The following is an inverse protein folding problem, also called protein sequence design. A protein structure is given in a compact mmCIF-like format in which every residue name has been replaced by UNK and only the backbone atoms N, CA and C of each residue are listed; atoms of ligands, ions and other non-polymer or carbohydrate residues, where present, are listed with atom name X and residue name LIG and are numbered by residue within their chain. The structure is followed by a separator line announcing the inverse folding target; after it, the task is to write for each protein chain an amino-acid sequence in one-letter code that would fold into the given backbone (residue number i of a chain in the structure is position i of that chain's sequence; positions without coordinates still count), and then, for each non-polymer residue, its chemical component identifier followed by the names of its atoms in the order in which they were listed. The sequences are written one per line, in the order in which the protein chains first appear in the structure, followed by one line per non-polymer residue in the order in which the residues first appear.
data_IF_128059710902
#
_entry.id   IF_128059710902
#
_cell.length_a   1.000
_cell.length_b   1.000
_cell.length_c   1.000
_cell.angle_alpha   90.00
_cell.angle_beta   90.00
_cell.angle_gamma   90.00
#
_symmetry.space_group_name_H-M   'P 1'
#
loop_
_entity.id
_entity.type
_entity.pdbx_description
1 polymer ?
#
# COMPACT_ATOMS: atom_id res chain seq x y z
N UNK A 1 -6.18 28.83 8.65
CA UNK A 1 -5.14 28.14 9.59
C UNK A 1 -6.75 27.08 10.39
N UNK A 2 -8.04 26.16 9.36
CA UNK A 2 -8.83 25.98 9.58
C UNK A 2 -9.50 24.70 8.60
N UNK A 3 -8.77 24.13 7.77
CA UNK A 3 -8.42 23.21 6.69
C UNK A 3 -8.21 21.83 6.36
N UNK A 4 -7.81 21.41 7.49
CA UNK A 4 -6.98 20.46 7.52
C UNK A 4 -8.05 18.68 8.37
N UNK A 5 -9.27 19.64 8.93
CA UNK A 5 -9.93 18.05 9.89
C UNK A 5 -11.16 17.40 9.22
N UNK A 6 -11.66 17.29 7.86
CA UNK A 6 -12.58 16.31 7.38
C UNK A 6 -11.87 15.31 6.97
N UNK A 7 -10.93 15.27 6.16
CA UNK A 7 -10.96 14.02 5.43
C UNK A 7 -9.42 13.21 6.20
N UNK A 8 -9.10 13.53 7.12
CA UNK A 8 -8.33 12.48 7.98
C UNK A 8 -8.57 12.35 9.63
N UNK A 9 -9.25 13.09 9.65
CA UNK A 9 -9.70 13.43 11.84
C UNK A 9 -10.26 13.19 12.31
N UNK A 10 -11.62 12.14 11.43
CA UNK A 10 -12.78 12.15 12.72
C UNK A 10 -13.04 10.83 12.16
N UNK A 11 -12.45 9.40 13.09
CA UNK A 11 -13.72 7.92 13.68
C UNK A 11 -12.17 7.60 15.04
N UNK A 12 -11.43 8.64 16.01
CA UNK A 12 -11.34 7.56 17.56
C UNK A 12 -12.58 7.45 17.82
N UNK A 13 -12.88 5.92 18.04
CA UNK A 13 -13.76 5.46 18.93
C UNK A 13 -14.04 4.03 18.50
N UNK A 14 -13.48 3.07 20.14
CA UNK A 14 -13.78 1.71 19.95
C UNK A 14 -15.26 1.53 19.46
N UNK A 15 -15.86 1.26 18.74
CA UNK A 15 -16.84 0.22 18.61
C UNK A 15 -16.43 -1.50 18.40
N UNK A 16 -16.60 -2.00 19.48
CA UNK A 16 -16.75 -3.19 19.54
C UNK A 16 -17.99 -4.02 18.40
N UNK A 17 -17.16 -4.57 17.47
CA UNK A 17 -18.50 -5.02 16.36
C UNK A 17 -18.60 -6.61 16.56
N UNK A 18 -19.33 -7.09 17.79
CA UNK A 18 -20.14 -8.50 17.91
C UNK A 18 -20.49 -8.57 16.68
N UNK A 19 -20.56 -9.55 16.03
CA UNK A 19 -21.42 -10.46 15.39
C UNK A 19 -21.01 -10.71 13.71
N UNK A 20 -20.43 -12.15 13.55
CA UNK A 20 -20.73 -12.67 12.20
C UNK A 20 -19.53 -11.91 10.61
N UNK A 21 -18.63 -13.00 10.45
CA UNK A 21 -18.56 -13.02 8.93
C UNK A 21 -17.56 -12.00 7.88
N UNK A 22 -16.94 -11.05 9.12
CA UNK A 22 -16.30 -9.92 8.54
C UNK A 22 -14.65 -9.83 9.35
N UNK A 23 -14.04 -10.43 8.10
CA UNK A 23 -12.76 -10.61 8.81
C UNK A 23 -11.78 -9.68 8.08
N UNK A 24 -11.57 -9.34 6.78
CA UNK A 24 -10.84 -9.00 6.09
C UNK A 24 -10.82 -7.44 5.91
N UNK A 25 -12.25 -6.64 6.28
CA UNK A 25 -12.53 -5.13 6.66
C UNK A 25 -11.67 -4.23 7.45
N UNK A 26 -12.41 -5.29 8.88
CA UNK A 26 -11.63 -5.06 10.19
C UNK A 26 -10.57 -5.39 9.93
N UNK A 27 -9.55 -5.63 9.69
CA UNK A 27 -8.00 -5.97 9.46
C UNK A 27 -7.32 -5.03 8.85
N UNK A 28 -7.51 -4.12 8.17
CA UNK A 28 -7.84 -3.36 6.74
C UNK A 28 -7.75 -2.04 7.77
N UNK A 29 -8.88 -1.76 8.94
CA UNK A 29 -9.34 -0.42 9.53
C UNK A 29 -8.13 -0.69 10.76
N UNK A 30 -7.94 -2.06 11.48
CA UNK A 30 -7.32 -1.90 12.38
C UNK A 30 -5.44 -1.79 12.42
N UNK A 31 -5.31 -2.07 11.39
CA UNK A 31 -4.20 -1.80 10.60
C UNK A 31 -3.88 -0.56 10.43
N UNK A 32 -4.50 0.60 9.90
CA UNK A 32 -4.24 1.75 9.81
C UNK A 32 -4.35 2.26 10.81
N UNK A 33 -5.33 2.15 12.27
CA UNK A 33 -5.37 2.89 13.12
C UNK A 33 -4.36 2.48 14.04
N UNK A 34 -3.80 2.21 14.17
CA UNK A 34 -2.31 1.43 14.32
C UNK A 34 -0.91 1.73 14.65
N UNK A 35 -1.31 1.81 12.78
CA UNK A 35 0.42 1.95 12.30
C UNK A 35 0.70 3.56 12.67
N UNK A 36 -0.34 4.32 12.69
CA UNK A 36 -0.49 5.76 12.25
C UNK A 36 0.29 6.68 13.60
N UNK A 37 -0.29 5.82 14.62
CA UNK A 37 0.68 6.28 16.33
C UNK A 37 2.19 6.11 16.08
N UNK A 38 2.90 5.42 15.45
CA UNK A 38 3.88 4.84 15.32
C UNK A 38 5.12 5.50 14.20
N UNK A 39 4.61 5.82 12.71
CA UNK A 39 5.50 6.42 12.10
C UNK A 39 5.78 7.79 12.40
N UNK A 40 4.90 8.74 13.67
CA UNK A 40 5.21 10.13 13.70
C UNK A 40 6.78 9.66 14.79
N UNK A 41 6.73 8.09 15.40
CA UNK A 41 8.23 8.21 16.29
C UNK A 41 9.57 8.43 15.96
N UNK A 42 8.93 6.67 14.59
CA UNK A 42 9.83 6.55 13.18
C UNK A 42 10.33 7.77 12.57
N UNK A 43 9.00 8.69 12.32
CA UNK A 43 10.01 9.87 11.20
C UNK A 43 10.65 10.83 12.18
N UNK A 44 10.21 11.29 13.32
CA UNK A 44 10.66 12.01 14.06
C UNK A 44 12.56 11.54 13.96
N UNK A 45 12.33 10.15 14.76
CA UNK A 45 13.61 9.76 14.76
C UNK A 45 14.79 9.66 13.87
N UNK A 46 13.95 9.18 13.13
CA UNK A 46 14.60 9.15 11.42
C UNK A 46 14.85 10.57 10.57
N UNK A 47 14.69 11.44 10.82
CA UNK A 47 14.70 12.95 10.73
C UNK A 47 15.91 13.66 10.83
N UNK A 48 16.49 13.00 11.71
CA UNK A 48 17.55 12.85 12.76
C UNK A 48 19.23 12.10 12.29
N UNK A 49 19.20 11.33 12.13
CA UNK A 49 19.93 10.22 11.28
C UNK A 49 20.42 10.55 10.19
N UNK A 50 20.48 11.60 9.27
CA UNK A 50 21.25 12.26 7.95
C UNK A 50 20.03 11.36 6.93
N UNK A 51 20.88 11.67 5.87
CA UNK A 51 19.88 11.04 4.50
C UNK A 51 19.58 9.67 3.73
N UNK A 52 20.94 8.59 4.11
CA UNK A 52 20.57 7.48 4.29
C UNK A 52 19.73 6.70 4.72
N UNK A 53 18.82 7.26 6.33
CA UNK A 53 18.16 6.60 7.26
C UNK A 53 16.44 7.34 6.49
N UNK A 54 16.19 8.20 6.14
CA UNK A 54 15.22 9.28 5.70
C UNK A 54 14.53 8.04 4.53
N UNK A 55 15.05 7.73 3.74
CA UNK A 55 14.79 6.98 2.49
C UNK A 55 13.96 5.98 3.14
N UNK A 56 14.35 5.39 3.42
CA UNK A 56 13.12 3.88 4.16
C UNK A 56 12.14 4.81 4.67
N UNK A 57 11.92 5.54 6.03
CA UNK A 57 10.86 6.30 6.89
C UNK A 57 10.34 7.02 5.61
N UNK A 58 10.85 7.75 4.67
CA UNK A 58 9.94 8.07 3.89
C UNK A 58 8.83 7.52 2.66
N UNK A 59 9.14 6.32 2.35
CA UNK A 59 8.43 4.98 1.75
C UNK A 59 7.29 5.09 2.92
N UNK A 60 7.73 3.89 3.50
CA UNK A 60 6.86 3.88 5.05
C UNK A 60 5.96 4.95 4.89
N UNK A 61 6.07 6.24 5.10
CA UNK A 61 5.20 7.28 5.40
C UNK A 61 4.44 7.51 3.96
N UNK A 62 4.55 7.42 2.95
CA UNK A 62 3.99 7.38 1.42
C UNK A 62 3.28 6.28 1.45
N UNK A 63 3.01 5.06 2.29
CA UNK A 63 2.47 4.12 2.51
C UNK A 63 1.21 4.13 2.88
N UNK A 64 1.81 4.66 4.51
CA UNK A 64 0.29 5.11 5.58
C UNK A 64 -0.44 5.91 4.68
N UNK A 65 -0.25 7.30 3.93
CA UNK A 65 -1.19 8.16 3.48
C UNK A 65 -2.00 7.03 2.49
N UNK A 66 -0.92 6.40 1.58
CA UNK A 66 -2.25 5.26 0.73
C UNK A 66 -2.90 4.27 1.38
N UNK A 67 -1.79 4.18 2.63
CA UNK A 67 -3.43 2.79 3.16
C UNK A 67 -4.63 3.96 3.75
N UNK A 68 -4.07 4.91 4.54
CA UNK A 68 -5.57 6.24 4.76
C UNK A 68 -6.72 5.86 3.75
N UNK A 69 -6.10 6.17 2.45
CA UNK A 69 -7.23 6.31 1.62
C UNK A 69 -7.92 5.56 1.19
N UNK A 70 -6.95 4.17 1.26
CA UNK A 70 -7.31 2.85 0.71
C UNK A 70 -8.77 2.44 2.08
N UNK A 71 -8.72 2.48 3.28
CA UNK A 71 -9.03 2.22 4.38
C UNK A 71 -10.83 3.41 4.62
N UNK A 72 -10.15 3.87 4.09
CA UNK A 72 -11.47 5.36 3.45
C UNK A 72 -12.48 4.93 2.62
N UNK A 73 -12.04 4.23 1.40
CA UNK A 73 -12.87 3.63 0.50
C UNK A 73 -13.55 2.38 0.94
N UNK A 74 -12.74 1.55 0.98
CA UNK A 74 -12.71 0.19 2.50
C UNK A 74 -14.24 0.87 3.22
N UNK A 75 -14.49 1.45 4.17
CA UNK A 75 -15.22 2.30 5.16
C UNK A 75 -16.80 2.33 4.15
N UNK A 76 -16.57 3.46 2.84
CA UNK A 76 -17.13 4.11 1.90
C UNK A 76 -17.95 2.56 1.24
N UNK A 77 -17.57 1.90 0.66
CA UNK A 77 -18.03 1.14 0.10
C UNK A 77 -18.61 -0.36 0.55
N UNK A 78 -18.20 -0.24 1.93
CA UNK A 78 -18.89 -1.60 3.48
C UNK A 78 -20.09 -0.68 3.64
N UNK A 79 -20.20 0.72 3.99
CA UNK A 79 -21.52 1.67 4.44
C UNK A 79 -22.44 1.23 3.53
N UNK A 80 -21.88 1.53 2.03
CA UNK A 80 -22.74 1.59 0.81
C UNK A 80 -23.09 0.09 0.71
N UNK A 81 -22.85 -0.88 0.76
CA UNK A 81 -22.89 -2.98 0.74
C UNK A 81 -24.13 -2.86 -0.05
N UNK A 82 -24.14 -3.29 -0.94
CA UNK A 82 -25.09 -3.91 -2.18
C UNK A 82 -24.80 -5.40 -1.63
N UNK A 83 -25.59 -6.78 -1.85
CA UNK A 83 -25.47 -8.71 -2.14
C UNK A 83 -24.36 -8.23 -3.34
N UNK A 84 -24.72 -7.31 -4.43
CA UNK A 84 -23.83 -7.91 -5.48
C UNK A 84 -22.35 -7.46 -5.59
N UNK A 85 -22.56 -6.09 -4.59
CA UNK A 85 -20.77 -5.80 -4.72
C UNK A 85 -20.16 -6.48 -2.79
N UNK A 86 -20.73 -7.38 -2.40
CA UNK A 86 -20.32 -8.50 -1.69
C UNK A 86 -18.98 -9.30 -1.90
N UNK A 87 -19.21 -9.56 -2.94
CA UNK A 87 -17.65 -10.49 -3.64
C UNK A 87 -16.60 -9.38 -3.82
N UNK A 88 -16.94 -8.15 -4.28
CA UNK A 88 -15.84 -7.05 -4.85
C UNK A 88 -15.18 -6.60 -3.18
N UNK A 89 -16.00 -6.50 -2.44
CA UNK A 89 -15.78 -5.82 -0.80
C UNK A 89 -14.69 -7.02 -0.35
N UNK A 90 -15.33 -8.65 -0.77
CA UNK A 90 -14.25 -9.44 -0.42
C UNK A 90 -12.79 -9.37 -0.85
N UNK A 91 -12.59 -9.13 -2.34
CA UNK A 91 -11.55 -8.90 -2.99
C UNK A 91 -10.54 -7.66 -2.54
N UNK A 92 -11.31 -6.80 -2.38
CA UNK A 92 -10.44 -5.85 -1.95
C UNK A 92 -9.77 -5.53 -0.42
N UNK A 93 -10.76 -6.05 0.01
CA UNK A 93 -10.16 -6.31 1.58
C UNK A 93 -9.01 -7.34 1.89
N UNK A 94 -9.51 -8.70 1.05
CA UNK A 94 -8.31 -9.73 1.37
C UNK A 94 -7.10 -8.88 0.69
N UNK A 95 -6.66 -8.13 -0.41
CA UNK A 95 -5.95 -7.90 -1.11
C UNK A 95 -5.19 -6.75 -0.43
N UNK A 96 -6.16 -5.44 0.22
CA UNK A 96 -5.18 -4.52 0.94
C UNK A 96 -4.87 -4.98 1.79
N UNK A 97 -5.75 -5.70 3.10
CA UNK A 97 -5.32 -6.57 4.07
C UNK A 97 -3.69 -7.20 3.97
N UNK A 98 -3.61 -7.77 3.03
CA UNK A 98 -2.41 -8.04 2.95
C UNK A 98 -1.52 -7.98 2.86
N UNK A 99 -1.08 -6.63 1.61
CA UNK A 99 -0.35 -5.44 1.25
C UNK A 99 0.02 -4.92 2.59
N UNK A 100 -1.00 -4.23 3.05
CA UNK A 100 -1.29 -3.35 4.06
C UNK A 100 -0.53 -3.99 5.13
N UNK A 101 -0.61 -4.77 5.51
CA UNK A 101 -0.34 -5.66 6.96
C UNK A 101 1.52 -5.80 6.85
N UNK A 102 1.94 -6.54 5.72
CA UNK A 102 3.19 -6.98 5.33
C UNK A 102 4.15 -5.40 5.58
N UNK A 103 3.21 -4.58 4.65
CA UNK A 103 3.89 -2.88 4.55
C UNK A 103 4.16 -2.30 5.95
N UNK A 104 3.08 -2.73 6.77
CA UNK A 104 3.47 -1.82 8.48
C UNK A 104 4.34 -2.92 9.05
N UNK A 105 4.29 -4.06 9.11
CA UNK A 105 5.50 -4.95 9.51
C UNK A 105 7.01 -4.38 9.04
N UNK A 106 7.40 -4.20 7.97
CA UNK A 106 7.75 -3.37 7.13
C UNK A 106 8.55 -1.85 7.93
N UNK A 107 7.58 -1.12 7.94
CA UNK A 107 7.70 0.13 8.61
C UNK A 107 7.88 0.38 9.73
N UNK A 108 7.47 -0.24 10.33
CA UNK A 108 7.75 -0.57 11.55
C UNK A 108 9.13 -0.88 12.08
N UNK A 109 9.40 -1.89 11.21
CA UNK A 109 11.27 -2.33 11.25
C UNK A 109 12.04 -1.18 11.30
N UNK A 110 12.11 -1.05 9.77
CA UNK A 110 12.47 0.72 9.70
C UNK A 110 12.38 0.89 10.84
N UNK A 111 11.16 2.23 10.68
CA UNK A 111 10.94 2.81 12.53
C UNK A 111 11.76 2.60 13.33
N UNK A 112 11.80 1.00 13.56
CA UNK A 112 12.97 1.01 14.85
C UNK A 112 14.34 1.25 14.72
N UNK A 113 14.68 0.39 13.39
CA UNK A 113 15.97 0.53 12.92
C UNK A 113 16.87 1.96 13.03
N UNK A 114 15.62 2.97 12.55
CA UNK A 114 15.74 4.68 12.67
C UNK A 114 16.31 5.32 13.93
N UNK A 115 15.46 4.70 14.98
CA UNK A 115 15.46 4.82 16.17
C UNK A 115 17.22 4.51 16.90
N UNK A 116 18.03 3.75 16.08
CA UNK A 116 19.02 2.70 16.89
C UNK A 116 18.79 2.25 18.41
N UNK A 117 19.42 2.50 19.39
CA UNK A 117 19.31 2.32 20.56
C UNK A 117 17.77 1.76 21.69
N UNK A 118 17.67 3.75 21.14
CA UNK A 118 16.59 4.25 21.89
C UNK A 118 15.07 3.36 21.32
N UNK A 119 15.20 2.93 20.05
CA UNK A 119 13.90 2.23 19.70
C UNK A 119 13.60 0.87 20.50
N UNK A 120 14.44 0.40 21.09
CA UNK A 120 14.32 -1.09 21.92
C UNK A 120 14.00 -0.38 23.13
N UNK A 121 13.93 0.45 23.54
CA UNK A 121 13.63 0.54 24.96
C UNK A 121 11.80 0.90 25.37
N UNK A 122 11.50 0.36 26.17
CA UNK A 122 10.10 -0.15 26.22
C UNK A 122 9.12 1.43 26.70
N UNK A 123 10.20 2.46 26.94
CA UNK A 123 9.43 3.67 27.18
C UNK A 123 9.04 4.34 25.75
N UNK A 124 9.32 3.66 25.34
CA UNK A 124 9.22 4.27 23.81
C UNK A 124 8.17 3.55 22.71
N UNK A 125 7.93 2.14 22.64
CA UNK A 125 6.91 1.39 23.03
C UNK A 125 7.22 0.77 21.47
N UNK A 126 8.12 1.51 20.45
CA UNK A 126 8.44 0.52 19.23
C UNK A 126 8.10 -0.81 19.39
N UNK A 127 8.74 -1.44 20.38
CA UNK A 127 9.06 -3.27 20.16
C UNK A 127 7.75 -3.22 20.42
N UNK A 128 6.96 -2.95 21.64
CA UNK A 128 6.02 -3.56 22.14
C UNK A 128 4.86 -3.45 20.90
N UNK A 129 4.97 -2.35 19.88
CA UNK A 129 3.87 -2.27 19.14
C UNK A 129 4.37 -3.21 18.08
N UNK A 130 5.53 -2.90 17.56
CA UNK A 130 5.94 -4.38 16.45
C UNK A 130 5.33 -5.38 16.80
N UNK A 131 5.32 -5.84 17.96
CA UNK A 131 5.16 -7.02 18.57
C UNK A 131 3.41 -7.57 18.59
N UNK A 132 2.48 -6.53 18.48
CA UNK A 132 1.03 -6.17 18.79
C UNK A 132 0.60 -6.19 17.28
N UNK A 133 1.48 -5.65 16.46
CA UNK A 133 1.10 -5.62 14.90
C UNK A 133 1.71 -7.02 14.13
N UNK A 134 2.42 -7.63 14.51
CA UNK A 134 3.12 -8.84 13.92
C UNK A 134 1.46 -9.45 13.48
N UNK A 135 0.88 -10.07 14.48
CA UNK A 135 -0.12 -11.13 14.47
C UNK A 135 -1.32 -10.07 13.28
N UNK A 136 -1.34 -9.38 13.14
CA UNK A 136 -2.12 -8.99 11.99
C UNK A 136 -2.04 -9.47 10.55
N UNK A 137 -0.22 -10.20 10.10
CA UNK A 137 -0.49 -10.94 9.24
C UNK A 137 -0.43 -11.96 9.06
N UNK A 138 -1.36 -12.93 9.79
CA UNK A 138 -1.91 -14.20 10.15
C UNK A 138 -3.71 -14.19 10.69
N UNK A 139 -4.17 -13.53 11.55
CA UNK A 139 -5.28 -12.91 11.78
C UNK A 139 -6.09 -12.35 10.84
N UNK A 140 -7.06 -12.83 10.78
CA UNK A 140 -8.26 -12.35 9.87
C UNK A 140 -8.38 -13.24 8.00
N UNK A 141 -7.09 -14.25 8.47
CA UNK A 141 -6.54 -14.91 6.91
C UNK A 141 -5.36 -14.71 6.99
N UNK A 142 -4.75 -15.66 6.76
CA UNK A 142 -3.26 -15.77 6.04
C UNK A 142 -2.55 -14.76 4.80
N UNK A 143 -1.55 -13.94 4.92
CA UNK A 143 -1.59 -12.78 4.20
C UNK A 143 -1.27 -13.69 2.23
N UNK A 144 -0.47 -14.83 2.08
CA UNK A 144 -0.36 -15.48 1.08
C UNK A 144 -1.80 -16.08 0.76
N UNK A 145 -2.29 -16.89 1.42
CA UNK A 145 -3.94 -17.09 1.51
C UNK A 145 -4.67 -16.33 0.71
N UNK A 146 -4.40 -15.29 1.56
CA UNK A 146 -5.64 -13.67 1.09
C UNK A 146 -5.08 -13.48 -0.62
N UNK A 147 -3.81 -13.21 -0.65
CA UNK A 147 -3.04 -13.11 -2.15
C UNK A 147 -3.67 -14.60 -3.28
N UNK A 148 -3.94 -15.72 -3.16
CA UNK A 148 -4.73 -16.92 -3.52
C UNK A 148 -6.50 -16.25 -3.67
N UNK A 149 -6.80 -15.98 -2.82
CA UNK A 149 -8.56 -15.82 -3.18
C UNK A 149 -8.39 -14.62 -3.91
N UNK A 150 -7.67 -13.78 -3.99
CA UNK A 150 -7.79 -12.67 -4.91
C UNK A 150 -7.42 -12.64 -6.30
N UNK A 151 -6.22 -13.51 -6.73
CA UNK A 151 -5.94 -13.92 -7.64
C UNK A 151 -6.97 -15.11 -8.78
N UNK A 152 -7.89 -15.84 -7.57
CA UNK A 152 -8.35 -16.87 -7.66
C UNK A 152 -10.00 -15.93 -8.43
N UNK A 153 -10.52 -14.81 -7.73
CA UNK A 153 -11.45 -13.94 -7.74
C UNK A 153 -11.16 -13.28 -9.37
N UNK A 154 -10.18 -12.89 -9.71
CA UNK A 154 -9.98 -12.18 -10.48
C UNK A 154 -9.85 -13.13 -11.94
N UNK A 155 -9.47 -14.58 -11.77
CA UNK A 155 -9.34 -15.58 -12.93
C UNK A 155 -10.96 -15.96 -12.92
N UNK A 156 -11.50 -16.04 -12.05
CA UNK A 156 -12.88 -16.40 -12.51
C UNK A 156 -13.37 -15.39 -12.77
N UNK A 157 -13.19 -14.43 -13.04
CA UNK A 157 -14.10 -12.86 -13.91
C UNK A 157 -13.89 -12.93 -14.82
N UNK A 158 -12.42 -13.06 -15.32
CA UNK A 158 -11.95 -13.12 -16.79
C UNK A 158 -12.24 -14.15 -17.24
N UNK A 159 -12.80 -15.55 -16.57
CA UNK A 159 -13.25 -16.76 -17.63
C UNK A 159 -14.39 -16.62 -17.51
N UNK A 160 -15.61 -16.18 -16.93
CA UNK A 160 -16.90 -15.91 -17.30
C UNK A 160 -17.20 -14.55 -18.32
N UNK A 161 -16.50 -13.52 -18.11
CA UNK A 161 -16.33 -12.35 -19.59
C UNK A 161 -16.10 -12.72 -20.46
N UNK A 162 -15.25 -13.77 -20.51
CA UNK A 162 -14.51 -14.50 -22.32
C UNK A 162 -15.52 -15.17 -22.29
N UNK A 163 -16.49 -15.94 -21.43
CA UNK A 163 -17.52 -17.42 -21.97
C UNK A 163 -18.68 -16.51 -22.44
N UNK A 164 -19.04 -15.02 -21.46
CA UNK A 164 -20.09 -14.51 -21.83
C UNK A 164 -19.97 -12.89 -23.07
N UNK A 165 -18.20 -13.06 -23.41
CA UNK A 165 -18.49 -12.00 -24.27
C UNK A 165 -19.02 -10.92 -24.02
N UNK A 166 -19.07 -10.09 -22.53
CA UNK A 166 -19.47 -8.94 -22.14
C UNK A 166 -18.54 -8.30 -21.67
N UNK A 167 -18.45 -7.14 -21.40
CA UNK A 167 -17.12 -6.16 -20.61
C UNK A 167 -17.02 -6.35 -19.52
N UNK A 168 -15.98 -6.66 -19.02
CA UNK A 168 -15.09 -6.53 -17.45
C UNK A 168 -16.34 -5.37 -16.91
N UNK A 169 -16.28 -5.31 -15.71
CA UNK A 169 -17.25 -4.51 -14.42
C UNK A 169 -17.26 -5.06 -13.40
N UNK A 170 -16.30 -4.17 -12.79
CA UNK A 170 -16.63 -4.28 -10.77
C UNK A 170 -14.85 -4.37 -11.01
N UNK A 171 -14.20 -4.36 -9.61
CA UNK A 171 -12.98 -4.68 -9.53
C UNK A 171 -11.70 -3.66 -9.98
N UNK A 172 -12.19 -2.74 -10.79
CA UNK A 172 -11.09 -2.02 -11.94
C UNK A 172 -11.05 -3.09 -12.91
N UNK A 173 -11.26 -3.86 -13.17
CA UNK A 173 -10.81 -4.48 -14.43
C UNK A 173 -11.44 -3.79 -16.01
N UNK A 174 -12.28 -2.83 -15.54
CA UNK A 174 -12.52 -1.87 -16.92
C UNK A 174 -11.81 -1.76 -17.44
N UNK A 175 -10.59 -1.24 -17.22
CA UNK A 175 -9.22 -0.82 -17.68
C UNK A 175 -9.29 -2.07 -19.09
N UNK A 176 -9.00 -3.43 -18.66
CA UNK A 176 -9.21 -4.42 -19.65
C UNK A 176 -10.18 -4.36 -21.14
N UNK A 177 -10.90 -3.52 -21.07
CA UNK A 177 -11.76 -3.38 -22.04
C UNK A 177 -11.68 -2.54 -22.91
N UNK A 178 -10.49 -1.92 -22.97
CA UNK A 178 -10.01 -0.69 -23.67
C UNK A 178 -8.37 -1.20 -24.45
N UNK A 179 -7.88 -0.84 -25.26
CA UNK A 179 -6.19 -0.98 -25.83
C UNK A 179 -5.78 -1.20 -24.90
N UNK A 180 -4.78 -1.97 -25.35
CA UNK A 180 -3.31 -2.35 -24.37
C UNK A 180 -2.72 -0.75 -24.38
N UNK A 181 -2.49 -0.61 -22.91
CA UNK A 181 -1.15 0.63 -22.78
C UNK A 181 0.02 0.59 -23.36
N UNK A 182 0.56 1.32 -24.20
CA UNK A 182 1.95 1.77 -25.13
C UNK A 182 2.77 2.19 -23.62
N UNK A 183 3.87 1.81 -23.29
CA UNK A 183 4.59 2.70 -22.56
C UNK A 183 5.98 3.16 -23.59
N UNK A 184 6.07 3.93 -23.45
CA UNK A 184 7.16 5.12 -23.82
C UNK A 184 8.78 4.23 -23.97
N UNK A 185 9.34 4.24 -24.93
CA UNK A 185 10.68 3.56 -24.63
C UNK A 185 12.02 4.03 -23.54
N UNK A 186 11.70 5.46 -23.45
CA UNK A 186 12.76 6.55 -22.65
C UNK A 186 11.58 7.17 -21.69
N UNK A 187 11.46 7.26 -20.37
CA UNK A 187 11.25 7.90 -19.25
C UNK A 187 11.70 8.55 -18.95
N UNK A 188 11.41 9.79 -18.90
CA UNK A 188 11.56 11.42 -18.08
C UNK A 188 10.98 11.38 -16.96
N UNK A 189 11.17 12.56 -15.66
CA UNK A 189 10.68 13.05 -14.89
C UNK A 189 9.43 13.18 -15.10
N UNK A 190 8.98 13.86 -16.17
CA UNK A 190 7.65 14.15 -16.30
C UNK A 190 6.64 13.40 -16.61
N UNK A 191 6.95 12.44 -17.36
CA UNK A 191 6.44 11.05 -17.62
C UNK A 191 6.24 10.47 -16.73
N UNK A 192 7.36 10.50 -15.75
CA UNK A 192 7.28 9.23 -14.53
C UNK A 192 6.10 9.86 -13.48
N UNK A 193 5.95 11.17 -13.48
CA UNK A 193 5.34 12.03 -12.43
C UNK A 193 3.69 12.07 -13.05
N UNK A 194 3.79 11.43 -14.64
CA UNK A 194 2.66 11.84 -15.07
C UNK A 194 1.29 10.83 -14.21
N UNK A 195 0.05 11.22 -13.88
CA UNK A 195 -1.20 9.96 -13.50
C UNK A 195 -1.26 9.58 -14.72
N UNK A 196 -1.61 9.37 -16.02
CA UNK A 196 -1.75 9.00 -16.88
C UNK A 196 -0.66 7.85 -17.34
N UNK A 197 0.77 8.13 -16.84
CA UNK A 197 1.82 6.92 -17.20
C UNK A 197 1.94 5.72 -16.26
N UNK A 198 1.75 6.51 -14.82
CA UNK A 198 1.51 5.48 -13.85
C UNK A 198 0.48 4.58 -13.78
N UNK A 199 -0.43 5.10 -14.33
CA UNK A 199 -1.92 4.65 -14.32
C UNK A 199 -1.83 3.30 -15.63
N UNK A 200 -1.38 3.66 -16.77
CA UNK A 200 -1.32 3.15 -17.79
C UNK A 200 -0.76 1.91 -17.41
N UNK A 201 1.13 1.86 -16.98
CA UNK A 201 2.15 1.12 -16.65
C UNK A 201 1.09 -0.25 -15.71
N UNK A 202 0.07 0.25 -14.65
CA UNK A 202 0.55 -0.57 -13.62
C UNK A 202 -1.27 -1.64 -14.34
N UNK A 203 -2.04 -0.63 -15.36
CA UNK A 203 -3.09 -1.53 -15.92
C UNK A 203 -2.74 -2.54 -16.84
N UNK A 204 -1.36 -1.99 -17.71
CA UNK A 204 -0.59 -3.42 -18.50
C UNK A 204 -0.17 -4.25 -17.71
N UNK A 205 0.61 -3.89 -16.18
CA UNK A 205 1.23 -5.23 -15.61
C UNK A 205 -0.12 -5.89 -15.19
N UNK A 206 -1.24 -5.63 -14.53
CA UNK A 206 -2.21 -6.27 -14.02
C UNK A 206 -3.18 -7.06 -15.29
N UNK A 207 -3.16 -6.57 -16.44
CA UNK A 207 -3.80 -7.18 -17.64
C UNK A 207 -2.85 -8.04 -18.10
N UNK A 208 -1.66 -7.96 -18.31
CA UNK A 208 -0.73 -9.06 -18.89
C UNK A 208 -0.69 -10.23 -18.10
N UNK A 209 -0.14 -9.91 -16.74
CA UNK A 209 -0.26 -11.32 -15.53
C UNK A 209 -1.77 -11.61 -15.44
N UNK A 210 -2.60 -11.17 -15.97
CA UNK A 210 -4.34 -11.76 -15.26
C UNK A 210 -4.10 -12.60 -16.63
N UNK A 211 -3.82 -12.76 -18.18
CA UNK A 211 -4.12 -13.51 -19.17
C UNK A 211 -2.84 -14.48 -19.35
N UNK A 212 -1.18 -14.14 -18.58
CA UNK A 212 -0.60 -15.25 -18.41
C UNK A 212 -0.83 -16.12 -17.65
N UNK A 213 -1.53 -15.82 -16.32
CA UNK A 213 -2.07 -16.62 -15.28
C UNK A 213 -3.08 -17.35 -16.03
N UNK A 214 -4.45 -16.94 -16.85
CA UNK A 214 -4.93 -18.32 -17.46
C UNK A 214 -4.50 -18.63 -18.13
N UNK A 215 -3.54 -18.34 -19.08
CA UNK A 215 -3.24 -19.27 -20.13
C UNK A 215 -2.40 -20.55 -19.20
N UNK A 216 -1.32 -19.97 -18.11
CA UNK A 216 -0.61 -21.03 -17.42
C UNK A 216 -1.85 -22.20 -16.96
N UNK A 217 -2.31 -21.92 -16.35
CA UNK A 217 -3.25 -22.36 -15.77
C UNK A 217 -3.92 -23.64 -16.75
N UNK A 218 -4.65 -22.95 -17.82
CA UNK A 218 -4.84 -23.60 -18.87
C UNK A 218 -3.96 -24.50 -19.76
N UNK A 219 -2.88 -24.56 -19.81
CA UNK A 219 -1.74 -25.69 -19.69
C UNK A 219 -1.73 -26.70 -19.34
N UNK A 220 -1.60 -26.65 -17.45
CA UNK A 220 -1.72 -27.38 -16.78
C UNK A 220 -2.96 -28.65 -16.68
N UNK A 221 -3.85 -27.77 -17.23
CA UNK A 221 -5.62 -28.33 -17.11
C UNK A 221 -5.12 -29.23 -18.51
N UNK A 222 -4.64 -29.08 -19.58
CA UNK A 222 -4.54 -29.72 -20.94
C UNK A 222 -3.54 -30.82 -20.43
N UNK A 223 -2.55 -30.71 -19.68
CA UNK A 223 -1.88 -31.55 -19.53
C UNK A 223 -2.23 -32.63 -18.36
N UNK A 224 -3.64 -32.93 -17.86
CA UNK A 224 -4.52 -33.54 -17.44
C UNK A 224 -4.63 -33.50 -15.54
N UNK A 225 -3.98 -32.44 -15.07
CA UNK A 225 -3.70 -31.53 -14.13
C UNK A 225 -5.23 -31.81 -13.69
N UNK A 226 -5.48 -31.66 -12.24
CA UNK A 226 -6.81 -30.81 -11.75
C UNK A 226 -7.14 -29.75 -11.56
N UNK A 227 -8.01 -29.19 -11.09
CA UNK A 227 -8.35 -27.69 -11.31
C UNK A 227 -7.47 -27.29 -10.41
N UNK A 228 -7.67 -27.73 -8.81
CA UNK A 228 -7.22 -27.17 -7.64
C UNK A 228 -5.59 -27.41 -8.07
N UNK A 229 -5.41 -28.39 -8.76
CA UNK A 229 -3.74 -28.88 -8.96
C UNK A 229 -3.26 -27.96 -9.71
N UNK A 230 -3.60 -27.07 -10.79
CA UNK A 230 -3.28 -26.37 -11.74
C UNK A 230 -3.36 -24.84 -11.37
N UNK A 231 -4.42 -24.66 -10.40
CA UNK A 231 -4.38 -23.35 -9.78
C UNK A 231 -2.86 -23.19 -8.98
N UNK A 232 -2.49 -24.38 -7.91
CA UNK A 232 -1.80 -24.39 -7.13
C UNK A 232 -0.07 -24.53 -7.86
N UNK A 233 0.14 -25.27 -8.76
CA UNK A 233 1.38 -25.48 -9.65
C UNK A 233 1.62 -23.86 -10.02
N UNK A 234 0.38 -23.07 -10.32
CA UNK A 234 0.70 -21.43 -11.25
C UNK A 234 0.87 -20.60 -10.11
N UNK A 235 0.91 -20.79 -8.74
CA UNK A 235 1.08 -19.74 -7.56
C UNK A 235 1.72 -18.66 -7.81
N UNK A 236 2.90 -19.15 -8.39
CA UNK A 236 4.37 -17.74 -8.86
C UNK A 236 3.42 -16.13 -9.30
N UNK A 237 2.92 -17.06 -10.55
CA UNK A 237 2.04 -15.71 -11.61
C UNK A 237 1.01 -14.94 -10.38
N UNK A 238 -0.14 -16.39 -10.08
CA UNK A 238 -1.10 -15.74 -9.21
C UNK A 238 -0.74 -14.94 -8.09
N UNK A 239 0.55 -14.94 -7.08
CA UNK A 239 0.84 -14.09 -6.69
C UNK A 239 1.26 -12.74 -6.85
N UNK A 240 2.22 -12.96 -8.18
CA UNK A 240 2.45 -11.40 -8.78
C UNK A 240 1.49 -10.53 -9.10
N UNK A 241 0.49 -11.53 -9.68
CA UNK A 241 -1.28 -11.01 -10.25
C UNK A 241 -2.15 -10.09 -9.14
N UNK A 242 -1.86 -11.14 -8.00
CA UNK A 242 -2.70 -10.84 -6.55
C UNK A 242 -1.97 -9.06 -5.97
N UNK A 243 -0.60 -9.05 -5.99
CA UNK A 243 0.15 -7.71 -6.23
C UNK A 243 -0.16 -6.67 -6.77
N UNK A 244 0.40 -7.15 -8.38
CA UNK A 244 -0.48 -6.20 -9.22
C UNK A 244 -1.72 -5.48 -9.33
N UNK A 245 -2.74 -6.56 -8.91
CA UNK A 245 -3.97 -5.92 -8.55
C UNK A 245 -3.96 -4.88 -7.46
N UNK A 246 -3.39 -5.01 -6.50
CA UNK A 246 -3.65 -4.52 -5.37
C UNK A 246 -2.72 -3.04 -5.84
N UNK A 247 -1.77 -3.19 -5.97
CA UNK A 247 -0.61 -1.74 -5.96
C UNK A 247 -1.77 -0.97 -7.27
N UNK A 248 -2.22 -1.39 -8.25
CA UNK A 248 -3.22 -0.95 -9.08
C UNK A 248 -4.17 -0.05 -8.58
N UNK A 249 -5.18 -1.33 -7.33
CA UNK A 249 -5.78 -0.51 -6.61
C UNK A 249 -5.93 0.56 -5.92
N UNK A 250 -4.85 0.57 -4.86
CA UNK A 250 -4.42 1.49 -4.09
C UNK A 250 -3.64 2.97 -4.92
N UNK A 251 -3.48 2.95 -6.32
CA UNK A 251 -2.94 4.12 -6.88
C UNK A 251 -4.76 4.62 -7.21
N UNK A 252 -5.04 3.84 -8.08
CA UNK A 252 -6.52 4.15 -8.50
C UNK A 252 -7.53 5.12 -6.64
N UNK A 253 -7.40 4.72 -6.14
CA UNK A 253 -8.06 5.31 -4.74
C UNK A 253 -7.44 6.88 -4.35
N UNK A 254 -6.20 6.73 -4.44
CA UNK A 254 -5.24 7.80 -4.47
C UNK A 254 -5.31 9.03 -5.01
N UNK A 255 -5.90 8.52 -6.61
CA UNK A 255 -6.02 9.01 -7.52
C UNK A 255 -6.88 9.99 -7.13
N UNK A 256 -8.29 9.35 -6.88
CA UNK A 256 -9.48 9.88 -6.92
C UNK A 256 -9.56 10.68 -5.98
N UNK A 257 -8.63 10.12 -4.97
CA UNK A 257 -8.63 11.21 -3.34
C UNK A 257 -8.13 12.74 -4.24
N UNK A 258 -6.73 12.25 -4.94
CA UNK A 258 -5.94 13.76 -5.17
C UNK A 258 -6.70 14.58 -6.06
N UNK A 259 -8.02 13.95 -7.46
CA UNK A 259 -8.23 14.63 -8.09
C UNK A 259 -9.75 15.60 -7.48
N UNK A 260 -10.31 15.04 -6.35
CA UNK A 260 -11.23 15.56 -5.14
C UNK A 260 -10.85 16.49 -4.77
N UNK A 261 -9.44 16.49 -3.98
CA UNK A 261 -9.00 17.85 -3.47
C UNK A 261 -8.73 18.92 -4.17
N UNK A 262 -8.79 20.31 -3.33
CA UNK A 262 -9.10 21.82 -3.78
C UNK A 262 -7.81 22.29 -4.46
N UNK A 263 -7.24 22.37 -5.64
CA UNK A 263 -6.34 23.23 -6.05
C UNK A 263 -5.46 24.01 -5.04
N UNK A 264 -4.25 24.22 -5.37
CA UNK A 264 -3.28 24.68 -3.72
C UNK A 264 -2.15 23.43 -3.65
N UNK A 265 -1.71 23.88 -2.53
CA UNK A 265 -0.33 22.95 -1.84
C UNK A 265 -0.57 21.82 -1.38
N UNK A 266 -2.07 21.56 -1.25
CA UNK A 266 -2.43 20.23 -0.54
C UNK A 266 -2.36 19.23 -2.03
N UNK A 267 -2.95 19.55 -2.95
CA UNK A 267 -2.78 18.89 -3.79
C UNK A 267 -1.47 18.49 -4.84
N UNK A 268 -0.62 19.66 -4.48
CA UNK A 268 0.72 19.37 -5.07
C UNK A 268 1.52 18.16 -4.28
N UNK A 269 1.24 18.22 -2.91
CA UNK A 269 1.80 17.18 -1.55
C UNK A 269 1.37 16.32 -1.89
N UNK A 270 -0.19 15.30 -2.35
CA UNK A 270 -0.47 14.18 -2.82
C UNK A 270 -0.16 13.87 -4.32
N UNK A 271 0.18 15.15 -5.01
CA UNK A 271 0.78 14.36 -6.34
C UNK A 271 2.21 13.85 -5.97
N UNK A 272 2.74 14.14 -5.07
CA UNK A 272 4.38 13.98 -4.81
C UNK A 272 4.01 12.60 -3.82
N UNK A 273 3.17 12.41 -3.03
CA UNK A 273 2.84 11.16 -2.08
C UNK A 273 2.26 9.93 -3.66
N UNK A 274 1.47 10.06 -4.66
CA UNK A 274 1.50 9.36 -5.55
C UNK A 274 2.72 8.72 -6.29
N UNK A 275 3.17 10.19 -6.67
CA UNK A 275 4.20 9.56 -7.67
C UNK A 275 5.42 8.85 -6.88
N UNK A 276 6.05 8.95 -5.62
CA UNK A 276 6.81 7.95 -4.93
C UNK A 276 6.67 7.23 -4.35
N UNK A 277 5.55 6.71 -4.13
CA UNK A 277 4.39 5.10 -3.99
C UNK A 277 4.76 4.61 -5.25
N UNK A 278 4.35 4.85 -6.13
CA UNK A 278 4.45 3.74 -7.72
C UNK A 278 5.54 3.89 -8.41
N UNK A 279 7.09 5.19 -7.82
CA UNK A 279 8.40 4.68 -7.70
C UNK A 279 8.65 3.65 -6.93
N UNK A 280 7.92 3.66 -5.95
CA UNK A 280 8.55 2.63 -4.88
C UNK A 280 7.96 1.28 -5.08
N UNK A 281 6.96 1.22 -5.77
CA UNK A 281 6.45 -0.22 -6.05
C UNK A 281 7.10 -0.40 -7.24
N UNK A 282 7.65 0.42 -7.98
CA UNK A 282 8.48 -0.35 -9.54
C UNK A 282 10.28 -0.36 -9.02
N UNK A 283 10.58 0.44 -8.18
CA UNK A 283 12.08 -0.12 -7.71
C UNK A 283 11.90 -1.24 -6.73
N UNK A 284 11.21 -1.72 -5.79
CA UNK A 284 11.21 -2.94 -5.29
C UNK A 284 10.82 -3.94 -5.90
N UNK A 285 9.68 -3.66 -7.16
CA UNK A 285 9.18 -5.46 -7.49
C UNK A 285 10.23 -5.54 -8.98
N UNK A 286 10.59 -6.80 -8.74
CA UNK A 286 11.44 -7.03 -9.77
C UNK A 286 10.26 -7.67 -10.76
N UNK A 287 8.87 -7.64 -10.82
CA UNK A 287 7.88 -7.96 -11.53
C UNK A 287 8.21 -6.87 -13.23
N UNK A 288 8.34 -5.67 -12.97
CA UNK A 288 8.72 -4.81 -13.74
C UNK A 288 9.78 -5.15 -14.84
N UNK A 289 10.57 -5.80 -14.12
CA UNK A 289 12.17 -6.14 -15.04
C UNK A 289 11.67 -7.74 -15.49
N UNK A 290 11.16 -8.50 -14.73
CA UNK A 290 10.88 -10.44 -14.86
C UNK A 290 10.22 -10.42 -16.26
N UNK A 291 9.00 -9.82 -16.20
CA UNK A 291 7.82 -9.02 -17.37
C UNK A 291 7.99 -8.21 -18.59
N UNK A 292 9.26 -7.68 -18.11
CA UNK A 292 9.95 -7.04 -19.65
C UNK A 292 9.03 -5.56 -19.60
N UNK A 293 7.91 -5.19 -18.77
CA UNK A 293 7.42 -3.51 -18.70
C UNK A 293 8.42 -3.00 -19.20
N UNK A 294 9.20 -2.47 -18.45
CA UNK A 294 10.46 -2.01 -18.43
C UNK A 294 11.92 -2.18 -18.24
N UNK A 295 12.97 -1.70 -19.21
CA UNK A 295 14.05 -1.91 -19.73
C UNK A 295 14.86 -1.69 -18.13
N UNK A 296 16.08 -2.19 -18.48
CA UNK A 296 17.23 -1.63 -16.88
C UNK A 296 17.33 -0.06 -16.95
N UNK A 297 17.54 0.53 -18.10
CA UNK A 297 17.58 2.09 -17.84
C UNK A 297 16.59 3.00 -17.76
N UNK A 298 15.49 2.17 -17.88
CA UNK A 298 14.10 3.02 -17.28
C UNK A 298 13.57 2.74 -15.69
N UNK A 299 14.31 1.58 -15.38
CA UNK A 299 14.12 0.95 -13.81
C UNK A 299 15.14 2.20 -13.00
N UNK A 300 16.78 2.22 -14.07
CA UNK A 300 17.82 3.04 -13.68
C UNK A 300 17.05 4.32 -13.34
N UNK A 301 16.46 4.93 -14.31
CA UNK A 301 15.98 6.56 -14.30
C UNK A 301 14.47 6.30 -13.26
N UNK A 302 14.12 5.23 -12.92
CA UNK A 302 12.67 5.41 -11.62
C UNK A 302 13.58 5.27 -10.42
N UNK A 303 14.78 4.46 -10.02
CA UNK A 303 15.71 4.71 -8.86
C UNK A 303 16.38 6.16 -8.61
N UNK A 304 16.86 7.11 -9.96
CA UNK A 304 17.10 8.07 -9.72
C UNK A 304 15.59 8.89 -8.88
N UNK A 305 14.80 8.75 -9.56
CA UNK A 305 13.19 9.67 -9.68
C UNK A 305 13.18 9.42 -8.11
N UNK A 306 13.27 8.63 -7.72
CA UNK A 306 12.82 7.75 -6.02
C UNK A 306 13.65 8.95 -4.80
N UNK A 307 14.88 9.27 -5.22
CA UNK A 307 15.61 9.87 -4.65
C UNK A 307 15.37 11.38 -4.59
N UNK A 308 15.30 11.77 -5.60
CA UNK A 308 14.58 13.64 -6.16
C UNK A 308 13.11 13.22 -5.13
N UNK A 309 12.35 12.85 -5.38
CA UNK A 309 11.14 12.57 -4.46
C UNK A 309 11.33 12.95 -3.34
N UNK A 310 12.65 11.84 -2.31
CA UNK A 310 12.50 11.75 -0.97
C UNK A 310 13.02 13.26 -0.83
N UNK A 311 13.98 13.84 -1.31
CA UNK A 311 13.96 14.99 -1.41
C UNK A 311 13.66 16.31 -1.22
N UNK A 312 12.14 15.93 -2.35
CA UNK A 312 10.99 16.84 -2.14
C UNK A 312 10.13 16.70 -1.11
N UNK A 313 9.97 15.79 -0.93
CA UNK A 313 8.68 15.12 0.15
C UNK A 313 9.65 15.12 2.04
N UNK A 314 10.64 15.11 1.72
CA UNK A 314 11.42 15.77 3.20
C UNK A 314 10.78 16.51 3.95
N UNK A 315 10.88 18.74 3.38
CA UNK A 315 10.52 19.31 4.27
C UNK A 315 8.86 19.29 4.35
N UNK A 316 7.94 18.19 3.91
CA UNK A 316 7.22 18.04 4.27
C UNK A 316 6.54 17.12 5.17
N UNK A 317 7.30 15.95 5.57
CA UNK A 317 7.12 14.93 6.63
C UNK A 317 6.30 15.07 7.89
N UNK A 318 7.40 15.64 8.56
CA UNK A 318 6.70 16.19 10.00
C UNK A 318 5.20 16.90 9.28
N UNK A 319 4.89 17.83 8.74
CA UNK A 319 3.49 18.18 8.61
C UNK A 319 2.46 17.14 8.39
N UNK A 320 3.00 15.73 6.97
CA UNK A 320 2.14 15.22 6.83
C UNK A 320 1.98 14.32 7.89
N UNK A 321 2.85 13.77 9.23
CA UNK A 321 3.22 12.98 9.80
C UNK A 321 1.76 13.88 11.22
N UNK A 322 2.22 14.95 11.14
CA UNK A 322 0.81 15.84 12.20
C UNK A 322 0.02 15.76 11.42
N UNK A 323 -0.34 15.51 10.79
CA UNK A 323 -1.97 15.69 10.08
C UNK A 323 -2.78 14.44 10.27
N UNK A 324 -2.06 13.50 10.73
CA UNK A 324 -2.86 12.38 11.73
C UNK A 324 -3.88 12.90 12.38
N UNK A 325 -3.12 13.30 13.16
CA UNK A 325 -3.67 13.98 14.39
C UNK A 325 -4.07 13.21 15.71
N UNK A 326 -2.16 12.29 15.78
CA UNK A 326 -2.27 11.22 17.11
C UNK A 326 -2.34 12.38 18.22
N UNK A 327 -3.13 11.94 19.39
CA UNK A 327 -3.11 12.53 20.77
C UNK A 327 -1.71 12.45 21.38
N UNK A 328 -0.87 13.61 21.82
CA UNK A 328 0.53 13.09 22.69
C UNK A 328 0.37 11.97 24.06
N UNK A 329 -0.75 11.67 24.24
CA UNK A 329 -0.82 10.81 25.67
C UNK A 329 -0.68 9.31 24.95
N UNK A 330 -0.24 9.23 23.29
CA UNK A 330 -0.57 7.77 22.70
C UNK A 330 1.03 7.99 22.45
N UNK A 331 2.09 8.94 21.78
CA UNK A 331 3.04 9.36 21.27
C UNK A 331 4.53 8.96 22.65
N UNK A 332 5.39 8.82 22.13
CA UNK A 332 6.47 8.01 22.94
C UNK A 332 7.21 9.61 23.50
N UNK A 333 7.90 9.48 24.55
CA UNK A 333 9.38 10.57 24.92
C UNK A 333 10.11 10.97 23.65
N UNK A 334 10.50 10.45 23.03
CA UNK A 334 11.17 10.22 21.46
C UNK A 334 10.60 11.25 20.37
N UNK A 335 9.29 11.72 20.46
CA UNK A 335 8.36 12.24 19.71
C UNK A 335 8.19 13.73 19.96
N UNK A 336 8.88 13.62 21.14
CA UNK A 336 8.78 15.35 21.41
C UNK A 336 10.45 16.09 22.37
N UNK A 337 11.01 15.83 23.11
CA UNK A 337 12.44 16.46 23.38
C UNK A 337 13.28 15.15 22.91
N UNK A 338 13.91 14.66 22.06
CA UNK A 338 14.75 13.72 22.20
C UNK A 338 15.98 13.31 22.76
N UNK A 339 16.19 15.15 22.88
CA UNK A 339 17.53 15.38 23.13
C UNK A 339 17.97 15.25 24.95
N UNK A 340 16.59 15.64 25.23
CA UNK A 340 16.65 15.64 26.78
C UNK A 340 16.61 14.38 27.31
N UNK A 341 15.44 13.20 26.24
CA UNK A 341 15.48 12.08 26.31
C UNK A 341 16.84 11.17 26.34
N UNK A 342 17.98 11.45 25.52
CA UNK A 342 19.20 10.84 25.52
C UNK A 342 20.04 11.37 26.53
N UNK A 343 19.94 12.96 27.07
CA UNK A 343 20.50 13.08 28.04
C UNK A 343 20.23 12.24 29.12
N UNK A 344 19.60 12.21 29.47
CA UNK A 344 18.91 11.51 31.02
C UNK A 344 19.47 9.56 30.90
N UNK A 345 20.07 9.55 29.42
CA UNK A 345 20.72 8.07 30.08
C UNK A 345 22.23 7.93 30.42
N UNK A 346 22.66 9.62 30.33
CA UNK A 346 24.44 9.08 30.55
C UNK A 346 24.45 9.97 32.27
N UNK A 347 23.52 9.85 32.82
CA UNK A 347 23.75 10.63 34.31
C UNK A 347 22.59 9.67 35.18
N UNK A 348 22.63 8.79 35.37
CA UNK A 348 22.03 8.18 37.03
C UNK A 348 22.83 6.74 37.07
N UNK A 349 24.50 6.72 37.28
CA UNK A 349 24.64 5.42 38.37
C UNK A 349 25.64 5.94 39.53
#
# INVERSE_FOLDING_TARGET
MLGLMPLLGRLGLMLVFRGLGREGARGCILAQHATSGILQKGLVAGSLLGGLQLGGSLRGLVFMCMMSSASNFMKNVYVKRTPEISKAIHVYSSALKATLTWQNMTTLQECREACGGQGLKTENRLGIFKAEFDVQSTFEGDNNVLLQQVSKALYAEFLTTQRKKKPFKGLGLEHLNGPCPVIPHSLTSDILRSSKFQMDLFCLRERDLLKQFAEEVARYLAQGESRERALMLSYQIAEDLARAFTERTILQIFLEDEMNAPAGSLKDVLGLLRSMYVMVCIDESASFLRYGYLSRDNVATVRKEVMILCSELRPHALAIVDSFGIPDAFLSPLAFDWIEANALSSGSE
#
